data_IF_211763457062
#
_entry.id   IF_211763457062
#
_cell.length_a   1.000
_cell.length_b   1.000
_cell.length_c   1.000
_cell.angle_alpha   90.00
_cell.angle_beta   90.00
_cell.angle_gamma   90.00
#
_symmetry.space_group_name_H-M   'P 1'
#
loop_
_entity.id
_entity.type
_entity.pdbx_description
1 polymer ?
#
# COMPACT_ATOMS: atom_id res chain seq x y z
N UNK A 1 -30.75 -5.15 2.13
CA UNK A 1 -31.04 -5.10 4.15
C UNK A 1 -29.97 -3.46 3.96
N UNK A 2 -30.57 -2.79 4.65
CA UNK A 2 -30.15 -1.75 5.16
C UNK A 2 -29.86 -1.61 6.52
N UNK A 3 -28.33 -1.46 6.79
CA UNK A 3 -27.24 -1.78 7.69
C UNK A 3 -27.54 0.06 8.47
N UNK A 4 -28.32 0.12 9.70
CA UNK A 4 -28.60 0.78 10.71
C UNK A 4 -27.04 1.69 10.92
N UNK A 5 -26.03 1.13 11.28
CA UNK A 5 -24.92 1.90 11.42
C UNK A 5 -24.33 2.68 10.62
N UNK A 6 -24.64 2.72 8.73
CA UNK A 6 -24.36 3.08 8.05
C UNK A 6 -25.05 4.24 7.52
N UNK A 7 -26.48 4.47 8.70
CA UNK A 7 -27.36 5.61 8.73
C UNK A 7 -26.70 6.51 9.64
N UNK A 8 -26.15 5.88 10.98
CA UNK A 8 -25.54 6.63 12.33
C UNK A 8 -24.62 7.41 12.00
N UNK A 9 -23.65 6.74 11.16
CA UNK A 9 -22.17 7.52 10.32
C UNK A 9 -22.52 8.48 9.39
N UNK A 10 -23.13 8.16 8.24
CA UNK A 10 -24.01 9.56 7.86
C UNK A 10 -24.66 10.84 8.33
N UNK A 11 -25.40 10.92 9.36
CA UNK A 11 -25.81 11.70 10.27
C UNK A 11 -24.85 12.16 10.84
N UNK A 12 -24.06 11.36 11.39
CA UNK A 12 -22.85 11.87 11.87
C UNK A 12 -22.41 12.92 11.46
N UNK A 13 -21.66 12.66 10.14
CA UNK A 13 -20.98 13.50 8.92
C UNK A 13 -21.71 14.33 9.24
N UNK A 14 -22.71 14.45 8.45
CA UNK A 14 -23.50 15.30 7.72
C UNK A 14 -23.97 16.46 8.80
N UNK A 15 -23.89 15.99 10.08
CA UNK A 15 -24.13 17.28 11.45
C UNK A 15 -22.82 18.44 10.88
N UNK A 16 -22.01 17.82 10.70
CA UNK A 16 -20.63 19.08 10.44
C UNK A 16 -19.74 18.55 11.36
N UNK A 17 -19.94 17.87 12.62
CA UNK A 17 -19.51 17.68 13.58
C UNK A 17 -17.48 17.11 13.42
N UNK A 18 -17.31 16.69 12.50
CA UNK A 18 -16.40 15.81 12.07
C UNK A 18 -15.22 16.34 10.82
N UNK A 19 -15.96 17.58 10.90
CA UNK A 19 -15.09 18.84 9.98
C UNK A 19 -14.04 19.36 11.03
N UNK A 20 -14.28 19.72 11.96
CA UNK A 20 -12.94 20.95 12.97
C UNK A 20 -11.93 19.67 13.34
N UNK A 21 -10.68 20.58 12.87
CA UNK A 21 -9.49 20.29 13.57
C UNK A 21 -9.36 19.42 15.23
N UNK A 22 -10.48 20.39 15.59
CA UNK A 22 -9.97 19.78 16.87
C UNK A 22 -10.85 18.31 17.55
N UNK A 23 -11.94 18.24 16.71
CA UNK A 23 -12.61 16.79 16.78
C UNK A 23 -12.12 15.82 16.73
N UNK A 24 -11.02 15.93 14.91
CA UNK A 24 -10.40 14.93 14.80
C UNK A 24 -9.30 14.81 15.65
N UNK A 25 -8.45 15.81 16.20
CA UNK A 25 -7.28 15.56 16.85
C UNK A 25 -8.08 14.43 18.58
N UNK A 26 -8.62 15.59 19.04
CA UNK A 26 -9.37 14.83 20.44
C UNK A 26 -9.66 13.07 20.00
N UNK A 27 -10.25 12.92 18.85
CA UNK A 27 -10.64 11.68 18.59
C UNK A 27 -9.41 10.50 18.17
N UNK A 28 -7.89 11.46 17.60
CA UNK A 28 -7.06 10.72 17.09
C UNK A 28 -6.01 10.45 18.52
N UNK A 29 -6.16 11.57 19.69
CA UNK A 29 -5.53 11.21 20.77
C UNK A 29 -6.42 9.79 22.02
N UNK A 30 -7.59 9.94 21.78
CA UNK A 30 -8.11 8.69 22.65
C UNK A 30 -7.88 7.12 21.86
N UNK A 31 -7.23 7.53 20.76
CA UNK A 31 -6.66 6.40 20.04
C UNK A 31 -5.55 6.09 20.38
N UNK A 32 -5.11 6.89 20.26
CA UNK A 32 -3.32 6.64 20.90
C UNK A 32 -3.26 5.92 22.23
N UNK A 33 -4.24 6.60 23.69
CA UNK A 33 -4.92 6.25 24.72
C UNK A 33 -5.09 4.64 24.57
N UNK A 34 -5.98 4.65 24.17
CA UNK A 34 -6.67 2.83 23.61
C UNK A 34 -5.24 1.89 23.45
N UNK A 35 -4.47 2.42 22.63
CA UNK A 35 -3.88 1.11 21.87
C UNK A 35 -2.29 1.58 23.22
N UNK A 36 -1.89 2.59 24.12
CA UNK A 36 -1.13 2.62 25.23
C UNK A 36 -1.47 1.88 26.18
N UNK A 37 -3.21 1.61 26.57
CA UNK A 37 -3.58 0.86 27.68
C UNK A 37 -3.07 -0.66 27.57
N UNK A 38 -2.23 -0.83 28.32
CA UNK A 38 -1.36 -2.34 28.78
C UNK A 38 -2.67 -3.47 28.16
N UNK A 39 -4.30 -3.33 28.86
CA UNK A 39 -5.47 -4.54 29.25
C UNK A 39 -5.59 -4.27 27.42
N UNK A 40 -5.85 -3.42 27.01
CA UNK A 40 -6.49 -3.79 25.56
C UNK A 40 -5.31 -4.27 24.24
N UNK A 41 -4.21 -4.28 24.77
CA UNK A 41 -3.14 -4.57 24.02
C UNK A 41 -3.00 -6.17 24.62
N UNK A 42 -2.97 -6.65 25.30
CA UNK A 42 -2.98 -8.00 25.88
C UNK A 42 -4.42 -8.82 25.37
N UNK A 43 -5.54 -8.29 25.15
CA UNK A 43 -6.68 -8.74 24.90
C UNK A 43 -6.28 -8.44 23.30
N UNK A 44 -6.09 -7.70 22.27
CA UNK A 44 -5.62 -8.22 21.13
C UNK A 44 -4.73 -8.66 20.92
N UNK A 45 -3.31 -8.77 21.51
CA UNK A 45 -2.28 -9.86 21.17
C UNK A 45 -2.82 -11.27 21.33
N UNK A 46 -3.94 -11.36 22.49
CA UNK A 46 -4.77 -12.87 22.81
C UNK A 46 -5.57 -13.14 21.51
N UNK A 47 -5.94 -12.19 21.22
CA UNK A 47 -7.21 -12.82 20.04
C UNK A 47 -6.52 -13.15 18.59
N UNK A 48 -5.57 -12.03 18.38
CA UNK A 48 -4.85 -12.56 17.08
C UNK A 48 -3.99 -13.99 17.09
N UNK A 49 -3.18 -14.36 19.13
CA UNK A 49 -3.02 -15.40 18.82
C UNK A 49 -3.75 -16.37 18.81
N UNK A 50 -5.42 -16.51 19.18
CA UNK A 50 -6.34 -17.77 18.93
C UNK A 50 -6.61 -17.59 17.38
N UNK A 51 -6.35 -16.49 16.79
CA UNK A 51 -7.11 -16.71 15.29
C UNK A 51 -5.63 -16.76 14.25
N UNK A 52 -4.85 -16.96 14.52
CA UNK A 52 -3.46 -16.55 13.50
C UNK A 52 -1.94 -17.26 14.15
N UNK A 53 -2.56 -17.23 15.92
CA UNK A 53 -1.41 -18.08 16.38
C UNK A 53 0.17 -16.85 16.65
N UNK A 54 -0.15 -15.73 16.10
CA UNK A 54 0.94 -14.72 16.12
C UNK A 54 1.17 -14.61 17.44
N UNK A 55 2.80 -14.11 17.73
CA UNK A 55 3.46 -13.88 18.94
C UNK A 55 3.03 -12.92 19.43
N UNK A 56 3.14 -12.40 20.85
CA UNK A 56 3.06 -10.99 21.12
C UNK A 56 3.61 -10.22 20.56
N UNK A 57 4.81 -10.33 20.20
CA UNK A 57 6.18 -9.42 19.80
C UNK A 57 5.99 -9.03 17.95
N UNK A 58 5.41 -9.86 17.37
CA UNK A 58 4.72 -10.15 16.06
C UNK A 58 3.52 -9.31 16.25
N UNK A 59 2.53 -9.40 16.66
CA UNK A 59 1.36 -8.54 16.88
C UNK A 59 1.89 -7.18 17.43
N UNK A 60 2.59 -6.72 18.21
CA UNK A 60 2.58 -5.35 18.57
C UNK A 60 3.22 -4.55 17.34
N UNK A 61 4.43 -5.36 17.07
CA UNK A 61 5.02 -4.39 15.62
C UNK A 61 3.97 -4.38 14.45
N UNK A 62 3.64 -5.19 14.32
CA UNK A 62 2.47 -5.55 12.65
C UNK A 62 1.19 -4.69 12.68
N UNK A 63 0.55 -4.67 13.68
CA UNK A 63 -1.22 -4.84 14.01
C UNK A 63 -1.70 -4.26 14.40
N UNK A 64 -1.14 -3.66 15.45
CA UNK A 64 -1.13 -2.29 16.57
C UNK A 64 -1.59 -1.30 16.29
N UNK A 65 -2.68 -1.13 15.86
CA UNK A 65 -3.28 0.16 15.41
C UNK A 65 -4.53 0.01 14.87
N UNK A 66 -5.56 1.70 14.86
CA UNK A 66 -7.37 1.59 15.48
C UNK A 66 -7.94 1.69 16.34
N UNK A 67 -9.14 2.93 16.25
CA UNK A 67 -9.79 2.80 17.49
C UNK A 67 -10.95 2.93 17.33
N UNK A 68 -11.77 1.92 17.68
CA UNK A 68 -13.23 1.23 17.75
C UNK A 68 -14.12 2.75 18.15
N UNK A 69 -14.05 4.00 18.52
CA UNK A 69 -14.98 5.24 18.47
C UNK A 69 -15.12 5.88 17.14
N UNK A 70 -14.37 5.87 16.01
CA UNK A 70 -14.13 6.77 15.11
C UNK A 70 -14.78 6.05 13.57
N UNK A 71 -14.88 4.25 13.66
CA UNK A 71 -15.42 3.32 12.75
C UNK A 71 -16.63 2.69 13.56
N UNK A 72 -17.31 2.38 12.14
CA UNK A 72 -18.48 1.21 12.61
C UNK A 72 -18.23 -0.14 12.14
N UNK A 73 -18.28 -1.46 13.15
CA UNK A 73 -17.85 -2.49 12.61
C UNK A 73 -18.59 -3.15 12.28
N UNK A 74 -18.92 -4.03 10.94
CA UNK A 74 -20.18 -4.52 10.31
C UNK A 74 -19.41 -6.00 10.43
N UNK A 75 -19.66 -6.87 11.07
CA UNK A 75 -18.82 -8.16 10.81
C UNK A 75 -20.03 -8.73 9.56
N UNK A 76 -19.45 -9.51 8.64
CA UNK A 76 -19.99 -10.12 7.57
C UNK A 76 -19.33 -10.80 6.63
N UNK A 77 -19.85 -12.28 6.54
CA UNK A 77 -19.31 -12.80 5.58
C UNK A 77 -19.34 -12.60 4.13
N UNK A 78 -18.89 -13.21 3.12
CA UNK A 78 -19.08 -12.54 1.56
C UNK A 78 -20.32 -11.99 1.22
N UNK A 79 -21.10 -13.09 1.89
CA UNK A 79 -23.01 -12.55 1.27
C UNK A 79 -22.86 -10.93 2.09
N UNK A 80 -23.26 -11.04 3.27
CA UNK A 80 -23.33 -9.72 4.09
C UNK A 80 -22.23 -8.52 3.41
N UNK A 81 -21.12 -8.83 2.87
CA UNK A 81 -20.26 -7.81 2.13
C UNK A 81 -20.84 -6.94 1.18
N UNK A 82 -21.17 -8.32 0.47
CA UNK A 82 -21.94 -8.34 -1.06
C UNK A 82 -23.10 -6.90 -0.86
N UNK A 83 -24.36 -7.72 0.50
CA UNK A 83 -24.79 -6.51 0.63
C UNK A 83 -24.76 -5.22 1.10
N UNK A 84 -23.80 -5.23 1.97
CA UNK A 84 -23.28 -3.69 2.57
C UNK A 84 -23.02 -3.14 1.30
N UNK A 85 -21.91 -3.21 0.44
CA UNK A 85 -21.66 -2.30 -0.67
C UNK A 85 -22.51 -2.30 -1.94
N UNK A 86 -23.69 -2.87 -1.71
CA UNK A 86 -24.80 -2.20 -2.19
C UNK A 86 -25.56 -0.68 -1.80
N UNK A 87 -24.76 -0.32 -0.95
CA UNK A 87 -25.23 1.06 -0.43
C UNK A 87 -23.95 2.37 -0.71
N UNK A 88 -24.02 3.32 -1.19
CA UNK A 88 -23.56 4.03 -1.63
C UNK A 88 -22.56 4.63 -0.12
N UNK A 89 -21.27 4.42 -0.97
CA UNK A 89 -20.19 5.54 0.25
C UNK A 89 -19.41 6.22 -1.06
N UNK A 90 -19.10 6.71 -0.05
CA UNK A 90 -18.19 8.30 -0.29
C UNK A 90 -16.77 7.82 -0.89
N UNK A 91 -16.76 6.84 -0.34
CA UNK A 91 -14.95 5.91 -0.46
C UNK A 91 -15.28 4.73 -0.17
N UNK A 92 -14.55 4.04 -1.45
CA UNK A 92 -14.69 2.48 -0.59
C UNK A 92 -12.98 2.11 -0.77
N UNK A 93 -12.15 1.61 0.73
CA UNK A 93 -10.80 1.04 0.69
C UNK A 93 -11.08 -0.55 0.99
N UNK A 94 -10.31 -1.36 0.24
CA UNK A 94 -10.14 -2.76 0.37
C UNK A 94 -8.96 -3.73 0.11
N UNK A 95 -8.56 -4.13 0.94
CA UNK A 95 -7.42 -5.08 1.14
C UNK A 95 -7.77 -6.56 1.13
N UNK A 96 -7.27 -7.24 0.38
CA UNK A 96 -7.63 -8.34 -0.03
C UNK A 96 -7.04 -8.82 -1.38
N UNK A 97 -7.94 -10.44 -1.68
CA UNK A 97 -7.53 -10.72 -3.00
C UNK A 97 -7.63 -10.26 -4.42
N UNK A 98 -7.21 -10.25 -5.20
CA UNK A 98 -7.52 -9.28 -6.58
C UNK A 98 -9.20 -10.19 -7.07
N UNK A 99 -9.45 -11.28 -7.18
CA UNK A 99 -10.87 -11.60 -7.78
C UNK A 99 -11.76 -10.72 -6.51
N UNK A 100 -11.75 -10.52 -5.85
CA UNK A 100 -12.42 -9.86 -4.56
C UNK A 100 -12.24 -8.28 -4.81
N UNK A 101 -10.88 -8.11 -4.80
CA UNK A 101 -10.80 -6.72 -5.62
C UNK A 101 -11.42 -5.74 -6.46
N UNK A 102 -11.81 -7.09 -7.93
CA UNK A 102 -13.06 -7.17 -9.52
C UNK A 102 -13.83 -6.68 -8.82
N UNK A 103 -14.65 -7.33 -7.81
CA UNK A 103 -15.92 -7.68 -7.48
C UNK A 103 -16.23 -6.05 -6.72
N UNK A 104 -15.19 -5.73 -6.01
CA UNK A 104 -15.74 -4.45 -5.21
C UNK A 104 -15.61 -3.15 -6.05
N UNK A 105 -14.75 -2.93 -6.96
CA UNK A 105 -14.50 -1.99 -8.07
C UNK A 105 -16.00 -2.15 -8.84
N UNK A 106 -16.62 -3.69 -9.47
CA UNK A 106 -17.60 -3.32 -10.08
C UNK A 106 -18.89 -3.08 -9.29
N UNK A 107 -19.00 -3.46 -7.77
CA UNK A 107 -19.81 -2.94 -7.22
C UNK A 107 -19.87 -1.12 -6.93
N UNK A 108 -18.86 -0.74 -6.66
CA UNK A 108 -18.55 0.58 -6.11
C UNK A 108 -18.67 1.51 -7.70
N UNK A 109 -18.72 0.68 -8.87
CA UNK A 109 -19.07 2.10 -10.43
C UNK A 109 -19.97 2.07 -10.34
N UNK A 110 -21.23 0.99 -9.70
CA UNK A 110 -22.56 1.65 -9.57
C UNK A 110 -23.13 3.04 -9.21
N UNK A 111 -22.33 3.22 -7.99
CA UNK A 111 -22.33 4.58 -7.34
C UNK A 111 -21.20 5.57 -7.99
N UNK A 112 -20.48 5.12 -8.68
CA UNK A 112 -19.46 6.10 -8.94
C UNK A 112 -18.42 6.65 -7.86
N UNK A 113 -18.68 5.11 -6.84
CA UNK A 113 -17.80 5.57 -5.61
C UNK A 113 -16.39 5.13 -5.96
N UNK A 114 -15.19 6.64 -5.89
CA UNK A 114 -13.97 6.05 -5.97
C UNK A 114 -13.35 4.83 -4.79
N UNK A 115 -12.44 4.07 -5.03
CA UNK A 115 -12.26 3.00 -4.68
C UNK A 115 -10.26 2.82 -4.33
N UNK A 116 -9.90 2.75 -3.05
CA UNK A 116 -8.48 2.01 -3.68
C UNK A 116 -8.45 0.36 -3.14
N UNK A 117 -7.71 -0.56 -4.19
CA UNK A 117 -7.68 -1.35 -3.55
C UNK A 117 -6.11 -1.83 -3.27
N UNK A 118 -6.08 -2.34 -2.18
CA UNK A 118 -4.75 -2.68 -1.62
C UNK A 118 -4.49 -4.94 -2.30
N UNK A 119 -3.83 -4.62 -2.57
CA UNK A 119 -4.17 -6.36 -3.62
C UNK A 119 -3.01 -7.11 -3.35
N UNK A 120 -2.79 -8.64 -3.03
CA UNK A 120 -1.86 -9.39 -3.34
C UNK A 120 -0.95 -8.98 -4.61
N UNK A 121 0.25 -10.39 -4.88
CA UNK A 121 1.09 -10.30 -6.20
C UNK A 121 1.91 -11.66 -5.53
N UNK A 122 2.79 -12.20 -6.24
CA UNK A 122 3.97 -13.18 -6.05
C UNK A 122 5.29 -12.04 -6.61
N UNK A 123 5.26 -11.22 -5.42
CA UNK A 123 6.60 -10.39 -5.10
C UNK A 123 7.46 -11.41 -5.53
N UNK A 124 8.66 -11.16 -6.04
CA UNK A 124 10.05 -11.27 -6.38
C UNK A 124 11.23 -11.47 -5.29
N UNK A 125 11.64 -11.85 -5.61
CA UNK A 125 13.19 -11.73 -4.67
C UNK A 125 14.39 -12.19 -5.74
N UNK A 126 15.33 -11.42 -6.05
CA UNK A 126 16.59 -11.74 -7.18
C UNK A 126 17.56 -11.45 -6.16
N UNK A 127 18.55 -12.42 -6.81
CA UNK A 127 19.64 -12.68 -5.68
C UNK A 127 21.07 -13.30 -7.35
N UNK A 128 21.94 -12.21 -6.68
CA UNK A 128 23.21 -12.43 -7.66
C UNK A 128 23.99 -12.97 -6.97
N UNK A 129 25.31 -12.93 -7.38
CA UNK A 129 26.29 -13.93 -7.24
C UNK A 129 27.34 -13.01 -6.44
N UNK A 130 27.05 -11.48 -6.29
CA UNK A 130 27.57 -10.55 -5.64
C UNK A 130 27.43 -10.15 -4.46
N UNK A 131 25.69 -10.75 -3.78
CA UNK A 131 25.17 -10.17 -2.55
C UNK A 131 25.73 -11.73 -1.88
N UNK A 132 25.58 -10.49 -0.14
CA UNK A 132 26.19 -11.22 1.19
C UNK A 132 25.11 -12.54 1.35
N UNK A 133 25.52 -13.76 0.51
CA UNK A 133 24.72 -14.42 0.81
C UNK A 133 24.31 -15.25 1.90
N UNK A 134 24.76 -15.28 3.07
CA UNK A 134 24.30 -15.69 4.49
C UNK A 134 23.52 -13.88 5.00
N UNK A 135 23.43 -12.70 4.44
CA UNK A 135 22.26 -12.04 5.58
C UNK A 135 21.33 -12.57 4.31
N UNK A 136 21.45 -12.19 2.80
CA UNK A 136 20.31 -12.81 2.27
C UNK A 136 19.18 -13.53 2.80
N UNK A 137 19.94 -14.74 3.21
CA UNK A 137 18.94 -16.11 3.68
C UNK A 137 18.43 -15.22 5.19
N UNK A 138 19.08 -14.38 5.93
CA UNK A 138 18.24 -14.26 7.26
C UNK A 138 17.17 -13.13 7.04
N UNK A 139 17.30 -12.12 6.12
CA UNK A 139 16.11 -11.50 5.68
C UNK A 139 15.39 -11.73 5.24
N UNK A 140 15.60 -13.06 4.13
CA UNK A 140 14.47 -13.17 3.35
C UNK A 140 13.83 -14.25 3.90
N UNK A 141 14.60 -14.95 4.85
CA UNK A 141 13.69 -16.45 6.07
C UNK A 141 12.60 -15.46 6.61
N UNK A 142 13.63 -14.55 7.49
CA UNK A 142 12.76 -13.31 8.44
C UNK A 142 11.29 -12.82 7.88
N UNK A 143 11.05 -12.41 6.29
CA UNK A 143 10.46 -11.89 5.84
C UNK A 143 9.27 -12.73 5.57
N UNK A 144 9.64 -14.15 5.42
CA UNK A 144 8.85 -15.41 4.73
C UNK A 144 8.24 -15.99 6.30
N UNK A 145 9.18 -15.99 7.03
CA UNK A 145 8.33 -16.59 7.99
C UNK A 145 7.49 -15.68 8.75
N UNK A 146 7.75 -14.67 8.97
CA UNK A 146 6.51 -13.86 9.42
C UNK A 146 4.93 -14.08 9.26
N UNK A 147 4.02 -13.82 10.12
CA UNK A 147 3.22 -13.94 9.91
C UNK A 147 2.75 -15.54 8.82
N UNK A 148 4.03 -16.45 9.10
CA UNK A 148 3.91 -17.66 8.64
C UNK A 148 3.83 -17.39 7.10
N UNK A 149 4.24 -16.45 6.19
CA UNK A 149 4.31 -15.98 4.90
C UNK A 149 2.99 -15.28 4.17
N UNK A 150 2.30 -15.21 5.23
CA UNK A 150 0.84 -14.78 4.81
C UNK A 150 0.88 -13.47 5.02
N UNK A 151 1.07 -12.65 4.28
CA UNK A 151 1.96 -11.14 4.11
C UNK A 151 1.92 -10.94 2.57
N UNK A 152 1.10 -10.06 2.21
CA UNK A 152 1.25 -9.80 0.68
C UNK A 152 2.03 -9.24 -0.17
N UNK A 153 3.05 -8.89 0.89
CA UNK A 153 4.75 -8.37 0.09
C UNK A 153 5.74 -9.25 0.76
N UNK A 154 5.29 -10.60 1.11
CA UNK A 154 6.41 -11.44 1.47
C UNK A 154 6.97 -12.24 0.36
N UNK A 155 8.29 -12.43 -0.15
CA UNK A 155 8.83 -12.89 -0.85
C UNK A 155 8.21 -13.86 -1.19
N UNK A 156 7.78 -14.32 -2.56
CA UNK A 156 6.92 -14.82 -3.04
C UNK A 156 7.70 -16.23 -3.72
N UNK A 157 8.73 -15.84 -4.32
CA UNK A 157 9.67 -16.73 -4.90
C UNK A 157 10.89 -15.95 -5.13
N UNK A 158 12.33 -17.07 -5.41
CA UNK A 158 13.17 -16.40 -5.81
C UNK A 158 13.84 -16.66 -7.03
N UNK A 159 14.76 -15.21 -7.67
CA UNK A 159 14.98 -15.74 -9.12
C UNK A 159 16.66 -15.43 -8.73
N UNK A 160 17.64 -16.91 -8.91
CA UNK A 160 18.76 -16.46 -9.11
C UNK A 160 19.90 -17.55 -9.61
N UNK A 161 21.04 -17.43 -9.90
CA UNK A 161 22.22 -18.79 -10.80
C UNK A 161 21.82 -20.11 -10.07
N UNK A 162 22.58 -20.90 -10.41
CA UNK A 162 21.89 -22.60 -9.58
C UNK A 162 23.12 -22.05 -8.79
N UNK A 163 24.39 -21.91 -8.76
CA UNK A 163 25.19 -21.54 -7.38
C UNK A 163 24.88 -20.71 -6.30
N UNK A 164 23.97 -19.82 -6.64
CA UNK A 164 23.34 -18.96 -5.67
C UNK A 164 22.26 -19.95 -4.38
N UNK A 165 21.02 -20.55 -5.54
CA UNK A 165 20.44 -21.67 -4.92
C UNK A 165 21.24 -22.48 -3.82
N UNK A 166 22.20 -23.51 -4.79
CA UNK A 166 23.12 -24.19 -3.86
C UNK A 166 23.12 -23.56 -2.60
N UNK A 167 23.94 -22.16 -2.32
CA UNK A 167 24.67 -21.57 -1.66
C UNK A 167 23.41 -21.06 -0.40
N UNK A 168 22.13 -21.12 -1.16
CA UNK A 168 20.96 -20.30 0.00
C UNK A 168 20.33 -21.45 0.65
N UNK A 169 20.35 -23.05 0.03
CA UNK A 169 20.04 -23.90 0.81
C UNK A 169 20.75 -24.49 1.79
N UNK A 170 22.34 -24.21 1.68
CA UNK A 170 23.27 -24.20 2.89
C UNK A 170 23.00 -23.98 4.27
N UNK A 171 23.16 -22.38 3.61
CA UNK A 171 23.05 -21.31 4.53
C UNK A 171 21.89 -21.11 5.37
N UNK A 172 20.86 -22.10 5.12
CA UNK A 172 19.73 -21.98 5.54
C UNK A 172 19.31 -23.12 6.57
N UNK A 173 19.65 -24.20 6.49
CA UNK A 173 20.23 -25.24 6.86
C UNK A 173 20.93 -25.16 8.44
N UNK A 174 21.75 -24.47 8.68
CA UNK A 174 22.37 -23.68 9.70
C UNK A 174 21.76 -23.02 10.68
N UNK A 175 20.85 -22.26 10.10
CA UNK A 175 20.14 -21.41 10.84
C UNK A 175 18.53 -21.67 11.05
N UNK A 176 17.94 -22.81 11.65
CA UNK A 176 16.72 -23.31 10.98
C UNK A 176 15.48 -23.08 12.59
N UNK A 177 14.69 -22.16 13.31
CA UNK A 177 14.47 -22.55 14.15
C UNK A 177 12.38 -22.84 13.94
N UNK A 178 12.17 -22.33 12.26
CA UNK A 178 10.66 -23.01 11.65
C UNK A 178 11.37 -23.44 10.35
N UNK A 179 10.89 -24.76 9.89
CA UNK A 179 10.93 -25.58 8.50
C UNK A 179 10.19 -24.94 7.14
N UNK A 180 10.71 -23.63 6.56
CA UNK A 180 10.15 -23.46 5.21
C UNK A 180 10.66 -24.65 4.79
N UNK A 181 9.29 -24.59 3.21
CA UNK A 181 9.84 -25.75 2.09
C UNK A 181 10.12 -25.25 1.17
N UNK A 182 11.35 -25.53 1.13
CA UNK A 182 12.36 -24.99 -0.68
C UNK A 182 11.80 -25.87 -1.31
N UNK A 183 11.30 -25.48 -2.63
CA UNK A 183 11.19 -26.07 -4.29
C UNK A 183 12.23 -25.44 -5.42
N UNK A 184 13.38 -26.07 -5.70
CA UNK A 184 14.61 -26.12 -6.29
C UNK A 184 14.12 -25.73 -7.94
N UNK A 185 14.67 -25.08 -8.63
CA UNK A 185 14.40 -25.42 -9.97
C UNK A 185 12.82 -25.54 -11.10
N UNK A 186 12.14 -24.20 -10.39
CA UNK A 186 10.57 -24.37 -10.30
C UNK A 186 10.93 -23.44 -11.67
N UNK A 187 9.27 -23.67 -12.77
CA UNK A 187 9.54 -23.67 -14.18
C UNK A 187 8.26 -22.63 -13.77
N UNK A 188 8.27 -21.50 -15.53
CA UNK A 188 6.97 -20.43 -15.02
C UNK A 188 5.77 -21.13 -15.15
N UNK A 189 5.41 -22.63 -15.37
CA UNK A 189 4.43 -23.01 -15.80
C UNK A 189 3.89 -23.84 -14.77
N UNK A 190 4.91 -24.21 -13.50
CA UNK A 190 4.39 -24.94 -12.54
C UNK A 190 3.21 -24.45 -11.83
N UNK A 191 2.10 -25.23 -10.81
CA UNK A 191 1.61 -24.70 -10.48
C UNK A 191 1.82 -23.67 -9.32
N UNK A 192 3.15 -23.61 -8.62
CA UNK A 192 3.55 -22.72 -7.74
C UNK A 192 3.73 -21.72 -7.97
N UNK A 193 3.63 -21.17 -9.09
CA UNK A 193 3.84 -20.11 -10.49
C UNK A 193 3.03 -19.35 -10.83
N UNK A 194 1.43 -19.84 -10.42
CA UNK A 194 0.27 -19.31 -11.05
C UNK A 194 -0.23 -18.77 -9.92
N UNK A 195 -0.94 -19.13 -9.22
CA UNK A 195 -1.52 -18.27 -8.15
C UNK A 195 -0.18 -17.81 -6.69
N UNK A 196 -0.29 -16.72 -5.91
CA UNK A 196 0.35 -16.02 -5.08
C UNK A 196 0.24 -17.20 -3.73
N UNK A 197 1.28 -17.67 -3.40
CA UNK A 197 1.56 -18.61 -2.20
C UNK A 197 0.63 -18.36 -0.70
N UNK A 198 1.24 -17.70 0.02
CA UNK A 198 0.22 -17.15 0.75
C UNK A 198 0.87 -17.96 1.58
N UNK A 199 1.75 -18.47 2.05
CA UNK A 199 2.39 -19.69 2.81
C UNK A 199 3.75 -19.73 2.83
N UNK A 200 4.54 -20.57 3.61
CA UNK A 200 5.87 -20.84 4.05
C UNK A 200 6.32 -21.69 2.87
N UNK A 201 6.19 -21.83 1.70
CA UNK A 201 6.83 -22.44 0.34
C UNK A 201 7.54 -21.52 -0.52
N UNK A 202 8.28 -21.97 -0.84
CA UNK A 202 10.16 -21.41 -1.21
C UNK A 202 10.08 -21.52 -2.62
N UNK A 203 9.47 -21.15 -4.02
CA UNK A 203 10.32 -21.44 -4.99
C UNK A 203 11.35 -21.12 -5.33
N UNK A 204 12.30 -21.52 -5.87
CA UNK A 204 13.52 -20.70 -6.73
C UNK A 204 13.17 -21.04 -8.58
N UNK A 205 13.59 -20.20 -8.54
CA UNK A 205 13.73 -20.04 -10.48
C UNK A 205 15.51 -19.71 -10.89
N UNK A 206 15.57 -20.63 -11.13
CA UNK A 206 16.93 -20.65 -12.07
C UNK A 206 17.24 -19.58 -13.20
N UNK A 207 17.79 -18.94 -13.24
CA UNK A 207 18.74 -17.96 -14.61
C UNK A 207 20.37 -17.60 -14.33
N UNK A 208 20.09 -17.21 -15.96
CA UNK A 208 21.79 -17.19 -16.10
C UNK A 208 22.27 -15.92 -16.16
N UNK A 209 21.26 -14.86 -16.26
CA UNK A 209 21.55 -13.20 -15.90
C UNK A 209 20.53 -12.65 -15.26
N UNK A 210 20.93 -10.99 -14.99
CA UNK A 210 19.82 -10.56 -15.25
C UNK A 210 19.35 -10.16 -16.04
N UNK A 211 19.27 -9.93 -16.87
CA UNK A 211 18.30 -9.77 -18.48
C UNK A 211 17.39 -10.72 -18.21
N UNK A 212 17.97 -12.41 -18.69
CA UNK A 212 16.35 -12.94 -17.95
C UNK A 212 15.83 -12.96 -16.81
N UNK A 213 16.44 -12.68 -15.55
CA UNK A 213 15.59 -12.51 -14.79
C UNK A 213 14.35 -11.01 -14.80
N UNK A 214 15.01 -10.25 -15.42
CA UNK A 214 13.84 -8.89 -16.01
C UNK A 214 13.23 -9.41 -16.86
N UNK A 215 13.15 -10.55 -17.95
CA UNK A 215 12.50 -11.36 -19.07
C UNK A 215 11.50 -11.67 -18.07
N UNK A 216 11.70 -12.63 -16.99
CA UNK A 216 10.91 -13.41 -16.28
C UNK A 216 9.37 -12.78 -15.36
N UNK A 217 10.30 -11.78 -14.90
CA UNK A 217 9.19 -10.75 -13.82
C UNK A 217 8.18 -10.27 -14.84
N UNK A 218 8.86 -9.46 -15.91
CA UNK A 218 8.41 -8.68 -16.94
C UNK A 218 6.71 -9.40 -17.54
N UNK A 219 7.15 -10.95 -17.46
CA UNK A 219 6.16 -12.07 -17.82
C UNK A 219 5.27 -12.60 -17.41
N UNK A 220 5.32 -12.05 -15.72
CA UNK A 220 4.32 -12.18 -14.93
C UNK A 220 3.28 -10.97 -14.40
N UNK A 221 2.25 -11.30 -13.57
CA UNK A 221 1.61 -10.27 -13.39
C UNK A 221 2.61 -9.20 -12.32
N UNK A 222 2.02 -7.56 -12.17
CA UNK A 222 2.86 -6.97 -11.99
C UNK A 222 2.94 -6.93 -9.94
N UNK A 223 4.20 -7.32 -9.55
CA UNK A 223 3.75 -7.40 -7.97
C UNK A 223 3.75 -6.36 -6.78
N UNK A 224 3.40 -6.19 -6.07
CA UNK A 224 3.00 -5.29 -5.27
C UNK A 224 4.39 -5.20 -4.45
N UNK A 225 5.39 -5.77 -4.39
CA UNK A 225 6.77 -5.53 -4.01
C UNK A 225 7.96 -5.99 -4.89
N UNK A 226 9.07 -5.54 -5.54
CA UNK A 226 10.30 -6.29 -5.91
C UNK A 226 11.07 -6.12 -4.58
N UNK A 227 12.27 -7.31 -4.87
CA UNK A 227 13.25 -7.25 -3.94
C UNK A 227 14.89 -7.78 -4.37
N UNK A 228 15.75 -7.04 -4.21
CA UNK A 228 17.20 -6.99 -5.44
C UNK A 228 18.04 -7.20 -4.14
N UNK A 229 19.01 -8.35 -4.24
CA UNK A 229 20.20 -8.49 -3.31
C UNK A 229 21.19 -7.99 -4.08
N UNK A 230 21.58 -7.61 -4.17
CA UNK A 230 22.89 -7.07 -5.00
C UNK A 230 24.24 -5.97 -4.38
N UNK A 231 25.32 -6.36 -4.24
CA UNK A 231 26.52 -5.54 -4.48
C UNK A 231 26.98 -4.19 -5.52
N UNK A 232 26.52 -4.94 -6.97
CA UNK A 232 26.60 -4.17 -7.62
C UNK A 232 25.22 -3.45 -8.41
N UNK A 233 25.70 -1.99 -8.30
CA UNK A 233 24.66 -0.96 -8.47
C UNK A 233 23.70 -1.04 -9.68
N UNK A 234 24.85 -1.58 -10.62
CA UNK A 234 24.88 -1.43 -11.52
C UNK A 234 23.36 -2.57 -12.46
N UNK A 235 23.32 -3.62 -11.89
CA UNK A 235 22.57 -4.68 -11.46
C UNK A 235 21.20 -4.33 -10.64
N UNK A 236 21.81 -3.62 -9.75
CA UNK A 236 20.32 -2.89 -9.00
C UNK A 236 19.68 -1.82 -9.86
N UNK A 237 20.06 -1.24 -10.15
CA UNK A 237 19.90 0.12 -11.50
C UNK A 237 18.98 -0.69 -12.70
N UNK A 238 19.63 -1.92 -13.02
CA UNK A 238 19.16 -1.86 -14.58
C UNK A 238 18.28 -2.97 -14.16
N UNK A 239 17.62 -3.93 -13.23
CA UNK A 239 16.22 -4.24 -12.14
C UNK A 239 15.12 -3.19 -11.75
N UNK A 240 15.58 -2.21 -11.16
CA UNK A 240 14.64 -1.22 -11.15
C UNK A 240 13.98 -0.21 -12.35
N UNK A 241 14.97 0.06 -13.17
CA UNK A 241 14.44 0.80 -14.29
C UNK A 241 13.64 0.11 -15.88
N UNK A 242 14.06 -1.65 -15.49
CA UNK A 242 13.51 -2.64 -16.74
C UNK A 242 12.42 -2.94 -16.01
N UNK A 243 11.95 -3.22 -14.81
CA UNK A 243 10.68 -3.54 -14.27
C UNK A 243 10.10 -3.13 -13.77
N UNK A 244 8.64 -3.71 -13.22
CA UNK A 244 7.70 -3.07 -12.62
C UNK A 244 6.80 -3.34 -11.29
N UNK A 245 6.95 -2.85 -10.38
CA UNK A 245 6.19 -3.08 -8.73
C UNK A 245 5.57 -2.11 -7.97
N UNK A 246 4.96 -1.83 -6.86
CA UNK A 246 4.30 -0.84 -6.60
C UNK A 246 5.56 -0.33 -5.47
N UNK A 247 6.09 -1.34 -5.08
CA UNK A 247 7.69 -0.79 -4.27
C UNK A 247 8.87 -1.67 -4.46
N UNK A 248 9.92 -0.85 -4.52
CA UNK A 248 11.26 -1.72 -4.19
C UNK A 248 12.06 -1.60 -3.11
N UNK A 249 12.88 -2.93 -2.80
CA UNK A 249 13.80 -2.63 -1.60
C UNK A 249 15.11 -3.47 -2.19
N UNK A 250 16.24 -2.72 -2.31
CA UNK A 250 17.37 -2.80 -2.59
C UNK A 250 18.12 -3.55 -0.57
N UNK A 251 18.92 -5.16 -1.29
CA UNK A 251 19.74 -5.68 0.41
C UNK A 251 18.16 -6.16 1.77
N UNK A 252 17.21 -5.37 1.18
CA UNK A 252 16.66 -5.72 2.71
C UNK A 252 14.95 -6.35 1.94
N UNK A 253 13.94 -6.28 2.91
CA UNK A 253 13.01 -6.95 2.79
C UNK A 253 11.72 -6.31 3.76
N UNK A 254 10.72 -6.16 3.05
CA UNK A 254 9.65 -5.59 3.69
C UNK A 254 9.87 -4.31 4.46
N UNK A 255 11.48 -3.83 5.05
CA UNK A 255 11.29 -2.77 5.36
C UNK A 255 10.66 -1.51 5.13
N UNK A 256 10.82 -1.22 3.27
CA UNK A 256 10.03 -0.53 2.95
C UNK A 256 8.24 0.30 3.45
N UNK A 257 7.73 -1.01 4.25
CA UNK A 257 6.67 -1.06 4.75
C UNK A 257 6.66 -0.08 6.24
N UNK A 258 7.84 -0.32 6.64
CA UNK A 258 7.92 0.47 7.80
C UNK A 258 7.98 2.16 8.20
N UNK A 259 8.52 2.58 6.84
CA UNK A 259 8.88 3.98 6.52
C UNK A 259 7.62 4.36 6.20
N UNK A 260 6.91 5.04 7.40
CA UNK A 260 5.57 5.87 7.03
C UNK A 260 5.71 7.14 6.13
N UNK A 261 6.72 7.53 5.47
CA UNK A 261 6.72 8.49 4.70
C UNK A 261 6.80 8.38 3.14
N UNK A 262 6.91 6.92 3.06
CA UNK A 262 6.93 6.28 1.49
C UNK A 262 5.20 5.86 1.17
N UNK A 263 5.20 6.01 -0.05
CA UNK A 263 3.97 5.39 -0.85
C UNK A 263 4.19 3.65 -0.66
N UNK A 264 3.18 3.23 -0.34
CA UNK A 264 2.41 1.85 -0.62
C UNK A 264 1.67 1.84 -1.44
N UNK A 265 1.50 0.76 -1.67
CA UNK A 265 -0.06 0.28 -2.99
C UNK A 265 0.55 -0.16 -4.79
N UNK A 266 0.50 -0.99 -5.20
CA UNK A 266 0.64 -1.71 -6.44
C UNK A 266 0.67 -0.68 -8.00
N UNK A 267 0.41 -1.35 -8.68
CA UNK A 267 1.27 -0.54 -10.07
C UNK A 267 0.54 -1.15 -11.24
N UNK A 268 -0.58 -1.74 -10.97
CA UNK A 268 -1.56 -2.60 -11.95
C UNK A 268 -2.18 -1.03 -12.76
N UNK A 269 -2.44 -1.00 -14.40
CA UNK A 269 -3.27 0.05 -14.72
C UNK A 269 -4.89 0.02 -15.05
N UNK A 270 -5.45 -1.23 -14.38
CA UNK A 270 -6.86 -0.97 -14.99
C UNK A 270 -7.30 -1.32 -13.54
N UNK A 271 -7.12 -1.68 -12.27
CA UNK A 271 -7.49 -2.36 -10.62
C UNK A 271 -7.20 -1.76 -10.08
N UNK A 272 -5.88 -1.21 -10.20
CA UNK A 272 -5.35 -0.42 -8.66
C UNK A 272 -5.16 0.64 -8.70
N UNK A 273 -6.28 1.70 -8.56
CA UNK A 273 -6.23 3.21 -8.14
C UNK A 273 -5.73 3.65 -7.30
N UNK A 274 -4.22 4.24 -7.40
CA UNK A 274 -3.71 5.13 -6.45
C UNK A 274 -2.50 4.61 -5.52
N UNK A 275 -1.14 4.99 -5.30
CA UNK A 275 -0.24 4.90 -4.63
C UNK A 275 -0.49 5.45 -3.41
N UNK A 276 -1.10 4.71 -2.11
CA UNK A 276 -1.00 5.50 -0.96
C UNK A 276 0.22 5.78 -0.09
N UNK A 277 0.59 6.97 0.02
CA UNK A 277 1.63 7.19 1.63
C UNK A 277 0.57 6.90 2.76
N UNK A 278 1.14 6.38 3.96
CA UNK A 278 0.67 6.32 5.28
C UNK A 278 0.56 8.17 5.70
N UNK A 279 1.06 8.81 5.02
CA UNK A 279 0.85 10.34 4.73
C UNK A 279 -0.24 11.33 3.75
N UNK A 280 -0.68 9.75 2.93
CA UNK A 280 -1.32 10.47 2.04
C UNK A 280 -2.59 9.94 2.17
N UNK A 281 -3.09 8.55 2.87
CA UNK A 281 -4.15 8.15 2.68
C UNK A 281 -5.31 8.82 3.28
N UNK A 282 -4.69 10.30 3.90
CA UNK A 282 -5.66 11.33 3.82
C UNK A 282 -5.71 12.29 2.75
N UNK A 283 -5.07 12.03 1.81
CA UNK A 283 -5.26 12.92 0.24
C UNK A 283 -6.26 11.61 -0.55
N UNK A 284 -5.64 10.49 -0.17
CA UNK A 284 -7.04 9.90 -0.99
C UNK A 284 -8.56 9.64 -0.61
N UNK A 285 -8.20 10.02 0.63
CA UNK A 285 -10.02 10.66 1.50
C UNK A 285 -10.15 11.75 1.63
N UNK A 286 -9.87 12.42 0.89
CA UNK A 286 -10.23 13.75 0.49
C UNK A 286 -10.19 13.92 -0.98
N UNK A 287 -11.69 14.91 -1.22
CA UNK A 287 -11.41 15.70 -2.25
C UNK A 287 -11.11 17.04 -2.18
N UNK A 288 -9.86 17.31 -3.33
CA UNK A 288 -8.99 18.55 -3.77
C UNK A 288 -10.42 19.02 -4.41
N UNK A 289 -11.05 20.50 -3.76
CA UNK A 289 -11.83 21.03 -4.60
C UNK A 289 -10.55 22.20 -5.19
N UNK A 290 -10.71 22.35 -6.69
CA UNK A 290 -10.38 23.42 -6.98
C UNK A 290 -11.28 24.25 -7.15
N UNK A 291 -10.79 25.27 -5.88
CA UNK A 291 -11.42 26.26 -5.74
C UNK A 291 -10.83 27.57 -5.85
N UNK A 292 -10.93 28.30 -7.65
CA UNK A 292 -10.75 29.50 -7.99
C UNK A 292 -11.75 30.48 -7.39
N UNK A 293 -11.30 30.82 -6.02
CA UNK A 293 -11.68 32.04 -5.15
C UNK A 293 -10.85 33.19 -6.16
N UNK A 294 -11.96 33.90 -6.90
CA UNK A 294 -12.28 35.80 -7.21
C UNK A 294 -13.25 36.14 -6.50
N UNK A 295 -12.60 36.67 -5.82
CA UNK A 295 -13.53 38.19 -4.90
C UNK A 295 -12.83 39.19 -4.74
N UNK A 296 -12.91 39.96 -5.95
CA UNK A 296 -12.18 41.45 -6.02
C UNK A 296 -13.36 42.27 -5.55
N UNK A 297 -13.65 42.97 -4.11
CA UNK A 297 -14.47 43.71 -3.95
C UNK A 297 -13.56 45.22 -3.96
N UNK A 298 -13.79 46.35 -4.46
CA UNK A 298 -13.15 47.60 -4.69
C UNK A 298 -14.10 48.29 -3.75
N UNK A 299 -14.00 48.83 -2.47
CA UNK A 299 -14.36 49.45 -1.51
C UNK A 299 -14.06 50.50 -1.53
N UNK A 300 -14.06 52.27 -1.95
CA UNK A 300 -13.69 53.17 -2.40
C UNK A 300 -14.41 53.71 -0.87
N UNK A 301 -13.73 54.73 -0.13
CA UNK A 301 -13.79 55.66 0.70
C UNK A 301 -13.90 57.25 0.24
N UNK A 302 -14.88 57.65 0.32
CA UNK A 302 -15.55 59.61 -0.25
C UNK A 302 -14.80 59.31 -1.60
N UNK A 303 -15.82 59.50 -2.55
CA UNK A 303 -15.63 59.81 -3.75
C UNK A 303 -14.80 61.59 -3.91
N UNK A 304 -14.38 61.67 -4.81
CA UNK A 304 -13.50 62.74 -5.63
C UNK A 304 -13.69 62.49 -7.05
N UNK A 305 -14.00 62.94 -7.66
CA UNK A 305 -14.44 63.25 -8.98
C UNK A 305 -13.27 62.86 -9.81
N UNK A 306 -12.87 61.59 -11.02
CA UNK A 306 -12.06 60.99 -11.18
C UNK A 306 -11.58 62.47 -12.71
N UNK A 307 -10.47 63.02 -12.38
CA UNK A 307 -10.52 64.21 -13.25
C UNK A 307 -9.27 63.13 -14.45
N UNK A 308 -9.51 62.63 -15.70
CA UNK A 308 -8.47 62.76 -16.91
C UNK A 308 -9.10 61.48 -17.51
N UNK A 309 -9.37 62.07 -19.13
CA UNK A 309 -9.75 61.58 -20.27
C UNK A 309 -8.92 60.11 -20.72
N UNK A 310 -9.55 59.33 -20.78
CA UNK A 310 -9.02 58.09 -21.53
C UNK A 310 -8.54 57.65 -23.16
N UNK A 311 -7.84 58.69 -23.91
CA UNK A 311 -7.74 58.69 -24.71
C UNK A 311 -6.45 57.82 -25.02
N UNK A 312 -6.04 56.71 -25.63
CA UNK A 312 -5.12 55.96 -26.23
C UNK A 312 -4.35 54.94 -25.83
N UNK A 313 -5.48 54.01 -24.87
CA UNK A 313 -4.93 52.44 -24.68
C UNK A 313 -4.84 52.00 -25.81
N UNK A 314 -3.56 51.57 -26.72
CA UNK A 314 -3.71 50.38 -26.91
C UNK A 314 -3.63 48.91 -26.44
N UNK A 315 -4.51 48.20 -26.93
CA UNK A 315 -4.34 46.23 -26.24
C UNK A 315 -3.02 45.95 -26.68
N UNK A 316 -1.98 45.42 -25.96
CA UNK A 316 -0.33 44.38 -26.59
C UNK A 316 -1.47 43.20 -25.79
N UNK A 317 -1.09 42.24 -26.74
CA UNK A 317 -0.87 41.19 -26.10
C UNK A 317 -1.41 40.40 -25.08
N UNK A 318 -1.71 39.44 -24.56
CA UNK A 318 -1.51 38.84 -23.04
C UNK A 318 -0.39 37.73 -22.91
N UNK A 319 0.02 37.99 -22.52
CA UNK A 319 1.27 36.64 -22.22
C UNK A 319 0.96 36.42 -20.76
N UNK A 320 0.42 34.72 -20.75
CA UNK A 320 0.33 34.67 -19.27
C UNK A 320 1.44 34.10 -18.48
N UNK A 321 2.29 34.32 -17.34
CA UNK A 321 3.77 33.94 -16.90
C UNK A 321 2.56 33.19 -16.12
N UNK A 322 2.85 31.53 -15.81
CA UNK A 322 2.64 30.79 -15.03
C UNK A 322 3.78 30.57 -13.83
N UNK A 323 3.87 30.86 -12.84
CA UNK A 323 4.44 31.38 -11.67
C UNK A 323 4.50 29.87 -11.10
N UNK A 324 4.92 28.55 -10.67
CA UNK A 324 4.74 27.70 -9.80
C UNK A 324 5.48 27.90 -8.76
N UNK A 325 5.52 28.00 -7.29
CA UNK A 325 5.63 28.23 -6.41
C UNK A 325 5.29 26.80 -5.24
N UNK A 326 6.54 26.48 -5.50
CA UNK A 326 6.61 24.98 -4.99
C UNK A 326 6.26 25.05 -2.82
N UNK A 327 5.71 24.52 -2.68
CA UNK A 327 5.78 23.91 -1.04
C UNK A 327 7.02 23.75 -0.61
N UNK A 328 7.27 24.35 0.34
CA UNK A 328 8.27 23.82 1.76
C UNK A 328 7.61 22.97 2.97
#
# INVERSE_FOLDING_TARGET
>A
MEFPEVTIVRKAFASGKTLSLEFRRKQLTKLVEFFEDQKNRDRICDAIYKDMRKCTYEVMITEIYLDSECYQVVLADAIGTKSLLTNRFDYIFFTGSTQVGKSVLQMAATHLTPVTLELGGKSPVFIDETACCKMAVKRILWAKCINLGQTCVAPDYVICSKQVQESFIRYTKEDLWIEPTFVGNVKRDDILMQEEIFGPIFPFVTVNSSDEAIDFINSTERPLALYIFSKDENIANKLMERTFSGGVCINDTIFQVADLRLPFGGTDSLLELRLIKLFDGISSLLTKPLTQHHWSFLKTQQSTTPCASADGIQFKSLQFYYQYYGLK
#
